data_IF_937233940972
#
_entry.id   IF_937233940972
#
_cell.length_a   1.000
_cell.length_b   1.000
_cell.length_c   1.000
_cell.angle_alpha   90.00
_cell.angle_beta   90.00
_cell.angle_gamma   90.00
#
_symmetry.space_group_name_H-M   'P 1'
#
loop_
_entity.id
_entity.type
_entity.pdbx_description
1 polymer ?
#
# COMPACT_ATOMS: atom_id res chain seq x y z
N UNK A 1 -28.43 -22.06 -6.55
CA UNK A 1 -27.44 -20.73 -5.98
C UNK A 1 -27.63 -21.00 -4.46
N UNK A 2 -26.34 -21.16 -3.54
CA UNK A 2 -26.62 -21.60 -2.29
C UNK A 2 -26.14 -20.07 -1.68
N UNK A 3 -27.15 -18.75 -0.94
CA UNK A 3 -26.57 -17.59 -0.58
C UNK A 3 -25.99 -17.53 0.41
N UNK A 4 -25.83 -18.44 0.88
CA UNK A 4 -24.04 -18.73 1.79
C UNK A 4 -22.78 -18.61 1.50
N UNK A 5 -22.99 -18.39 -0.22
CA UNK A 5 -21.41 -18.21 -0.51
C UNK A 5 -21.52 -16.36 -0.78
N UNK A 6 -22.07 -15.64 -0.55
CA UNK A 6 -22.29 -14.14 -0.16
C UNK A 6 -22.27 -13.76 1.05
N UNK A 7 -22.09 -15.00 2.18
CA UNK A 7 -21.99 -14.62 3.35
C UNK A 7 -20.63 -14.16 3.51
N UNK A 8 -20.18 -13.31 4.62
CA UNK A 8 -18.77 -12.64 5.10
C UNK A 8 -18.39 -13.85 5.89
N UNK A 9 -16.99 -14.12 5.79
CA UNK A 9 -16.46 -15.48 6.33
C UNK A 9 -16.61 -15.32 8.06
N UNK A 10 -16.50 -14.26 8.47
CA UNK A 10 -16.38 -13.15 10.12
C UNK A 10 -17.65 -14.42 10.62
N UNK A 11 -18.89 -13.96 10.11
CA UNK A 11 -20.11 -14.48 10.89
C UNK A 11 -20.20 -16.16 10.87
N UNK A 12 -19.05 -17.03 10.40
CA UNK A 12 -19.07 -18.25 10.25
C UNK A 12 -17.79 -18.52 11.56
N UNK A 13 -16.97 -18.01 11.44
CA UNK A 13 -15.78 -18.02 12.35
C UNK A 13 -16.36 -17.86 13.71
N UNK A 14 -16.84 -16.62 14.02
CA UNK A 14 -17.79 -16.01 15.27
C UNK A 14 -18.06 -17.42 15.98
N UNK A 15 -19.28 -18.34 15.81
CA UNK A 15 -19.66 -19.48 16.29
C UNK A 15 -18.87 -20.42 16.98
N UNK A 16 -18.00 -20.23 16.71
CA UNK A 16 -16.99 -21.45 18.21
C UNK A 16 -15.97 -20.81 18.24
N UNK A 17 -15.80 -19.36 18.48
CA UNK A 17 -14.75 -18.11 18.26
C UNK A 17 -14.77 -18.45 20.13
N UNK A 18 -13.42 -19.03 20.53
CA UNK A 18 -12.72 -19.18 21.88
C UNK A 18 -12.14 -17.67 22.84
N UNK A 19 -11.98 -17.50 23.91
CA UNK A 19 -11.57 -16.72 24.33
C UNK A 19 -9.56 -16.42 23.80
N UNK A 20 -9.11 -17.79 24.21
CA UNK A 20 -8.06 -18.04 23.93
C UNK A 20 -7.81 -18.07 22.42
N UNK A 21 -8.42 -18.07 21.46
CA UNK A 21 -8.29 -17.51 19.82
C UNK A 21 -8.25 -16.06 19.72
N UNK A 22 -9.27 -15.51 20.30
CA UNK A 22 -9.24 -13.61 20.51
C UNK A 22 -7.97 -13.60 20.91
N UNK A 23 -7.63 -13.83 21.82
CA UNK A 23 -6.19 -13.29 22.21
C UNK A 23 -5.02 -12.93 20.90
N UNK A 24 -5.34 -14.24 20.47
CA UNK A 24 -3.81 -14.79 19.74
C UNK A 24 -4.20 -14.05 18.18
N UNK A 25 -5.48 -13.31 18.10
CA UNK A 25 -6.15 -12.56 16.73
C UNK A 25 -5.79 -11.18 17.63
N UNK A 26 -5.79 -10.78 18.63
CA UNK A 26 -5.53 -9.41 18.78
C UNK A 26 -4.22 -9.68 18.69
N UNK A 27 -3.15 -10.50 19.29
CA UNK A 27 -1.77 -10.07 18.96
C UNK A 27 -1.23 -10.00 18.09
N UNK A 28 -1.86 -11.10 16.76
CA UNK A 28 -1.62 -10.98 15.49
C UNK A 28 -2.02 -9.92 14.74
N UNK A 29 -3.24 -9.20 14.90
CA UNK A 29 -3.82 -7.92 14.61
C UNK A 29 -2.90 -6.72 15.09
N UNK A 30 -2.24 -6.80 16.21
CA UNK A 30 -1.48 -5.50 16.27
C UNK A 30 -0.35 -5.88 16.22
N UNK A 31 0.37 -6.68 15.11
CA UNK A 31 1.50 -6.87 14.31
C UNK A 31 1.62 -6.60 13.08
N UNK A 32 0.38 -7.06 12.43
CA UNK A 32 0.21 -6.73 11.27
C UNK A 32 -0.04 -4.97 11.44
N UNK A 33 -0.88 -4.44 11.82
CA UNK A 33 -1.23 -2.80 11.86
C UNK A 33 -0.03 -2.41 12.50
N UNK A 34 1.30 -2.76 12.94
CA UNK A 34 2.51 -1.92 13.20
C UNK A 34 3.54 -2.01 11.86
N UNK A 35 2.86 -3.04 11.03
CA UNK A 35 3.55 -3.45 9.74
C UNK A 35 2.85 -2.85 8.48
N UNK A 36 1.88 -2.82 8.32
CA UNK A 36 0.82 -2.02 7.54
C UNK A 36 1.02 -0.93 7.40
N UNK A 37 0.97 -0.40 8.76
CA UNK A 37 1.03 1.34 9.01
C UNK A 37 2.19 2.13 7.82
N UNK A 38 3.61 1.88 8.21
CA UNK A 38 4.50 2.21 7.18
C UNK A 38 4.05 1.79 5.71
N UNK A 39 3.77 0.59 5.62
CA UNK A 39 3.78 0.00 4.50
C UNK A 39 2.30 0.98 3.68
N UNK A 40 1.62 1.16 3.98
CA UNK A 40 0.50 2.06 3.53
C UNK A 40 0.69 3.22 3.34
N UNK A 41 2.05 4.00 3.77
CA UNK A 41 2.05 5.25 4.03
C UNK A 41 2.79 5.28 2.43
N UNK A 42 4.04 4.42 2.62
CA UNK A 42 5.11 4.16 1.13
C UNK A 42 4.31 4.13 -0.13
N UNK A 43 3.38 2.84 0.11
CA UNK A 43 1.95 2.96 -1.26
C UNK A 43 1.46 3.92 -1.44
N UNK A 44 1.12 4.96 -0.36
CA UNK A 44 0.65 6.11 -0.47
C UNK A 44 0.93 7.24 -1.49
N UNK A 45 2.26 7.60 -1.29
CA UNK A 45 3.31 8.31 -1.56
C UNK A 45 3.69 7.97 -2.73
N UNK A 46 4.31 6.63 -3.05
CA UNK A 46 4.36 5.79 -4.84
C UNK A 46 3.40 6.52 -5.64
N UNK A 47 2.00 6.29 -4.87
CA UNK A 47 0.35 6.52 -5.62
C UNK A 47 0.76 7.55 -6.08
N UNK A 48 1.35 9.19 -6.13
CA UNK A 48 1.30 9.92 -5.95
C UNK A 48 0.02 11.02 -4.72
N UNK A 49 -0.32 10.37 -3.77
CA UNK A 49 -1.29 11.04 -2.87
C UNK A 49 -0.31 11.08 -1.48
N UNK A 50 -0.94 11.57 -0.52
CA UNK A 50 -0.58 12.20 0.53
C UNK A 50 -0.27 10.96 1.87
N UNK A 51 0.72 10.82 2.82
CA UNK A 51 0.96 9.80 3.24
C UNK A 51 -0.56 9.47 4.37
N UNK A 52 -1.29 11.03 4.81
CA UNK A 52 -2.29 10.32 5.46
C UNK A 52 -3.53 9.65 4.92
N UNK A 53 -4.25 9.82 3.37
CA UNK A 53 -4.36 8.68 2.67
C UNK A 53 -4.14 7.63 2.84
N UNK A 54 -2.87 6.78 2.83
CA UNK A 54 -2.54 6.18 3.09
C UNK A 54 -3.07 5.01 4.58
N UNK A 55 -2.99 5.80 5.30
CA UNK A 55 -3.32 5.61 6.65
C UNK A 55 -4.99 5.53 6.80
N UNK A 56 -5.50 6.52 6.15
CA UNK A 56 -7.07 6.57 6.00
C UNK A 56 -7.53 5.29 5.47
N UNK A 57 -6.79 4.88 4.02
CA UNK A 57 -6.88 3.80 3.54
C UNK A 57 -7.06 2.33 4.45
N UNK A 58 -5.50 2.26 5.15
CA UNK A 58 -5.37 1.02 6.18
C UNK A 58 -6.56 0.84 6.96
N UNK A 59 -7.15 2.24 7.85
CA UNK A 59 -7.90 1.65 8.77
C UNK A 59 -9.25 1.35 8.22
N UNK A 60 -9.91 2.34 7.66
CA UNK A 60 -11.13 2.59 6.77
C UNK A 60 -11.40 1.54 6.03
N UNK A 61 -10.46 0.97 4.48
CA UNK A 61 -10.65 0.12 4.04
C UNK A 61 -10.52 -1.26 4.84
N UNK A 62 -9.20 -1.34 5.39
CA UNK A 62 -8.89 -2.44 6.35
C UNK A 62 -9.91 -2.81 6.90
N UNK A 63 -10.65 -2.17 7.51
CA UNK A 63 -11.81 -2.69 8.21
C UNK A 63 -13.30 -3.03 7.69
N UNK A 64 -13.48 -2.77 6.85
CA UNK A 64 -14.44 -3.13 5.91
C UNK A 64 -14.14 -4.55 5.50
N UNK A 65 -13.27 -4.35 4.39
CA UNK A 65 -12.49 -5.44 3.84
C UNK A 65 -12.29 -6.67 4.88
N UNK A 66 -11.97 -6.75 5.80
CA UNK A 66 -12.03 -7.77 6.84
C UNK A 66 -13.29 -8.06 7.29
N UNK A 67 -14.54 -7.22 7.71
CA UNK A 67 -15.41 -7.62 8.44
C UNK A 67 -16.43 -7.92 7.41
N UNK A 68 -16.31 -7.52 5.78
CA UNK A 68 -17.28 -8.20 4.48
C UNK A 68 -16.63 -9.32 3.89
N UNK A 69 -15.30 -9.64 4.46
CA UNK A 69 -14.53 -10.75 3.70
C UNK A 69 -14.77 -11.72 3.80
N UNK A 70 -14.35 -12.63 2.11
CA UNK A 70 -15.10 -13.60 1.99
C UNK A 70 -13.81 -15.06 2.57
N UNK A 71 -12.04 -14.50 3.28
CA UNK A 71 -11.42 -14.98 3.33
C UNK A 71 -11.21 -14.76 4.88
N UNK A 72 -10.64 -15.62 5.57
CA UNK A 72 -9.87 -15.56 6.76
C UNK A 72 -8.55 -15.13 6.67
N UNK A 73 -7.34 -14.88 5.80
CA UNK A 73 -6.06 -14.53 5.71
C UNK A 73 -5.72 -13.26 4.91
N UNK A 74 -7.19 -12.60 4.71
CA UNK A 74 -6.66 -11.85 3.64
C UNK A 74 -7.15 -10.22 4.49
N UNK A 75 -5.82 -9.02 4.34
CA UNK A 75 -6.28 -7.47 4.71
C UNK A 75 -6.72 -6.94 3.65
N UNK A 76 -6.87 -6.01 3.64
CA UNK A 76 -7.35 -4.62 2.69
C UNK A 76 -6.39 -3.58 3.34
N UNK A 77 -5.69 -2.58 2.37
CA UNK A 77 -4.63 -1.55 2.36
C UNK A 77 -4.54 -1.13 0.85
N UNK A 78 -3.72 -0.15 0.76
CA UNK A 78 -3.38 0.76 -0.43
C UNK A 78 -2.46 -0.77 -1.16
N UNK A 79 -2.98 -0.09 -2.55
CA UNK A 79 -2.72 -1.86 -3.42
C UNK A 79 -1.51 -1.31 -4.00
N UNK A 80 -0.33 -2.13 -4.58
CA UNK A 80 0.93 -2.27 -5.70
C UNK A 80 -0.16 -1.78 -7.16
N UNK A 81 -1.00 -1.50 -7.18
CA UNK A 81 -1.31 -0.97 -8.46
C UNK A 81 -1.27 0.85 -8.68
N UNK A 82 0.67 1.22 -8.06
CA UNK A 82 0.85 2.29 -7.74
C UNK A 82 1.22 3.19 -9.17
N UNK A 83 0.81 2.32 -10.31
CA UNK A 83 1.98 2.74 -11.47
C UNK A 83 0.09 3.64 -12.25
N UNK A 84 -1.26 2.67 -12.16
CA UNK A 84 -2.33 3.35 -12.50
C UNK A 84 -3.00 4.25 -12.14
N UNK A 85 -2.96 4.14 -10.36
CA UNK A 85 -3.72 5.06 -9.69
C UNK A 85 -2.57 6.60 -9.59
N UNK A 86 -1.11 6.49 -10.07
CA UNK A 86 -0.23 7.70 -10.26
C UNK A 86 -0.84 8.50 -11.39
N UNK A 87 -0.89 7.62 -12.47
CA UNK A 87 -1.59 8.29 -13.79
C UNK A 87 -2.79 8.53 -13.31
N UNK A 88 -3.81 8.25 -13.20
CA UNK A 88 -5.00 8.96 -12.46
C UNK A 88 -5.13 9.96 -11.83
N UNK A 89 -3.66 9.74 -10.22
CA UNK A 89 -3.78 11.21 -9.87
C UNK A 89 -3.30 12.38 -10.48
N UNK A 90 -2.76 11.91 -11.12
CA UNK A 90 -1.55 12.90 -12.04
C UNK A 90 -2.43 13.62 -13.00
N UNK A 91 -2.93 12.61 -13.64
CA UNK A 91 -3.88 13.64 -14.78
C UNK A 91 -5.09 14.25 -14.20
N UNK A 92 -6.15 13.37 -13.36
CA UNK A 92 -7.63 14.19 -12.81
C UNK A 92 -7.57 14.33 -11.62
N UNK A 93 -6.14 14.22 -10.56
CA UNK A 93 -6.44 14.58 -9.16
C UNK A 93 -7.03 13.70 -8.47
N UNK A 94 -7.26 13.83 -7.23
CA UNK A 94 -7.94 12.51 -6.06
C UNK A 94 -9.33 12.41 -6.36
N UNK A 95 -9.95 13.70 -6.63
CA UNK A 95 -11.31 13.41 -6.99
C UNK A 95 -11.71 12.63 -8.74
N UNK A 96 -10.57 12.62 -9.39
CA UNK A 96 -10.73 11.42 -10.40
C UNK A 96 -10.73 9.86 -9.83
N UNK A 97 -9.28 10.08 -8.99
CA UNK A 97 -9.29 8.49 -8.42
C UNK A 97 -10.34 8.10 -7.74
N UNK A 98 -11.16 9.15 -6.78
CA UNK A 98 -12.57 8.63 -5.93
C UNK A 98 -13.56 8.46 -7.04
N UNK A 99 -13.82 8.98 -7.91
CA UNK A 99 -14.53 8.56 -9.02
C UNK A 99 -14.29 7.28 -9.38
N UNK A 100 -13.17 6.71 -9.67
CA UNK A 100 -12.45 5.67 -10.58
C UNK A 100 -12.56 4.43 -9.72
N UNK A 101 -12.33 4.71 -8.30
CA UNK A 101 -12.34 4.16 -7.42
C UNK A 101 -14.18 3.06 -7.04
N UNK A 102 -14.81 4.29 -7.22
CA UNK A 102 -16.33 4.23 -6.91
C UNK A 102 -17.19 3.55 -7.95
N UNK A 103 -16.38 3.57 -9.27
CA UNK A 103 -16.87 2.74 -10.34
C UNK A 103 -16.03 1.36 -9.81
N UNK A 104 -14.72 1.12 -10.35
CA UNK A 104 -14.41 -0.24 -9.51
C UNK A 104 -15.15 -0.93 -8.57
N UNK A 105 -15.51 -0.57 -7.50
CA UNK A 105 -16.21 -0.81 -6.80
C UNK A 105 -17.66 -1.62 -7.25
N UNK A 106 -18.26 -0.79 -8.37
CA UNK A 106 -19.63 -1.24 -8.71
C UNK A 106 -19.56 -2.07 -9.43
N UNK A 107 -18.01 -2.23 -10.95
CA UNK A 107 -18.16 -3.41 -11.05
C UNK A 107 -17.55 -4.36 -10.60
N UNK A 108 -17.17 -4.78 -9.72
CA UNK A 108 -17.06 -5.83 -8.57
C UNK A 108 -17.73 -6.45 -7.96
N UNK A 109 -18.78 -5.41 -7.67
CA UNK A 109 -20.01 -6.15 -7.00
C UNK A 109 -20.62 -6.46 -8.26
N UNK A 110 -20.93 -6.00 -9.27
CA UNK A 110 -21.58 -6.74 -10.47
C UNK A 110 -21.25 -7.84 -10.82
N UNK A 111 -19.79 -8.11 -10.81
CA UNK A 111 -18.58 -9.49 -11.27
C UNK A 111 -19.09 -10.43 -9.76
N UNK A 112 -19.10 -10.05 -8.57
CA UNK A 112 -19.02 -10.87 -7.73
C UNK A 112 -20.29 -11.78 -7.62
N UNK A 113 -21.85 -10.69 -8.03
CA UNK A 113 -23.48 -10.82 -8.83
C UNK A 113 -22.91 -12.15 -9.20
N UNK A 114 -22.43 -11.69 -10.28
CA UNK A 114 -22.15 -12.56 -11.66
C UNK A 114 -21.52 -13.74 -11.36
N UNK A 115 -20.96 -14.59 -10.15
CA UNK A 115 -19.98 -15.87 -10.06
C UNK A 115 -18.74 -15.23 -10.86
N UNK A 116 -18.18 -13.94 -11.78
CA UNK A 116 -16.76 -13.79 -12.30
C UNK A 116 -15.72 -14.65 -11.50
N UNK A 117 -15.57 -14.38 -10.21
CA UNK A 117 -14.54 -14.83 -9.27
C UNK A 117 -13.94 -16.14 -9.76
N UNK A 118 -15.45 -16.80 -9.98
CA UNK A 118 -15.08 -18.73 -10.63
C UNK A 118 -14.43 -18.54 -11.95
N UNK A 119 -14.18 -17.69 -12.59
CA UNK A 119 -13.22 -17.43 -13.90
C UNK A 119 -11.83 -17.38 -14.08
N UNK A 120 -11.17 -17.00 -12.47
CA UNK A 120 -9.99 -16.99 -11.91
C UNK A 120 -9.46 -18.42 -12.00
N UNK A 121 -9.82 -19.75 -12.19
CA UNK A 121 -9.24 -21.15 -12.57
C UNK A 121 -8.99 -21.52 -14.07
N UNK A 122 -9.71 -20.15 -14.81
CA UNK A 122 -9.21 -20.98 -16.31
C UNK A 122 -8.47 -19.63 -16.82
N UNK A 123 -7.51 -18.52 -15.73
CA UNK A 123 -6.61 -17.82 -16.15
C UNK A 123 -5.13 -18.81 -16.05
N UNK A 124 -4.28 -18.83 -17.16
CA UNK A 124 -3.33 -19.61 -16.88
C UNK A 124 -2.20 -19.01 -15.91
N UNK A 125 -1.25 -20.13 -15.10
CA UNK A 125 -0.41 -19.93 -13.96
C UNK A 125 0.78 -18.71 -14.34
N UNK A 126 0.72 -18.98 -15.82
CA UNK A 126 2.31 -18.12 -16.35
C UNK A 126 1.75 -16.31 -16.48
N UNK A 127 0.40 -16.55 -16.90
CA UNK A 127 -0.35 -15.03 -16.59
C UNK A 127 -0.34 -14.30 -15.23
N UNK A 128 -0.56 -15.09 -14.29
CA UNK A 128 -0.54 -14.82 -13.01
C UNK A 128 1.10 -14.30 -12.15
N UNK A 129 1.47 -14.99 -12.56
CA UNK A 129 3.22 -14.90 -12.48
C UNK A 129 3.67 -13.90 -13.18
N UNK A 130 3.05 -13.54 -14.67
CA UNK A 130 3.75 -12.70 -15.51
C UNK A 130 3.82 -10.97 -14.76
N UNK A 131 2.13 -10.88 -14.16
CA UNK A 131 2.01 -9.90 -13.73
C UNK A 131 2.04 -9.48 -12.11
N UNK A 132 2.46 -10.33 -11.35
CA UNK A 132 2.98 -10.13 -9.99
C UNK A 132 4.54 -9.99 -10.52
N UNK A 133 5.01 -10.24 -11.40
CA UNK A 133 6.49 -10.20 -11.51
C UNK A 133 6.69 -8.76 -12.12
N UNK A 134 5.66 -8.39 -13.42
CA UNK A 134 5.45 -7.08 -13.57
C UNK A 134 5.56 -6.02 -12.89
N UNK A 135 4.31 -6.25 -11.32
CA UNK A 135 4.59 -5.27 -10.37
C UNK A 135 5.26 -5.31 -9.36
N UNK A 136 6.12 -6.08 -9.25
CA UNK A 136 7.52 -6.45 -8.51
C UNK A 136 8.54 -5.32 -8.81
N UNK A 137 8.74 -5.85 -10.39
CA UNK A 137 9.91 -4.97 -10.86
C UNK A 137 9.54 -3.63 -11.14
N UNK A 138 8.36 -2.89 -11.54
CA UNK A 138 7.50 -1.74 -11.08
C UNK A 138 8.17 -1.22 -9.68
N UNK A 139 7.58 -1.58 -9.14
CA UNK A 139 7.55 -1.59 -7.50
C UNK A 139 9.28 -1.02 -6.82
N UNK A 140 9.85 -2.14 -7.18
CA UNK A 140 11.11 -2.24 -7.28
C UNK A 140 12.20 -0.96 -7.83
N UNK A 141 11.98 -0.68 -8.98
CA UNK A 141 12.24 0.86 -9.40
C UNK A 141 11.66 1.74 -9.15
N UNK A 142 10.45 1.97 -8.96
CA UNK A 142 9.48 3.10 -7.83
C UNK A 142 10.46 3.56 -6.52
N UNK A 143 10.99 2.86 -5.97
CA UNK A 143 11.49 3.21 -4.60
C UNK A 143 13.04 3.41 -4.62
N UNK A 144 14.24 3.05 -6.06
CA UNK A 144 15.15 3.85 -6.26
C UNK A 144 15.60 5.25 -5.92
N UNK A 145 14.57 5.69 -6.25
CA UNK A 145 14.60 7.05 -6.05
C UNK A 145 14.64 7.42 -4.58
N UNK A 146 13.87 6.53 -3.76
CA UNK A 146 13.94 7.55 -2.10
C UNK A 146 14.89 6.44 -1.59
N UNK A 147 15.46 5.46 -2.00
CA UNK A 147 16.54 4.76 -1.52
C UNK A 147 17.81 5.01 -1.81
N UNK A 148 17.99 5.77 -3.23
CA UNK A 148 19.00 6.62 -3.11
C UNK A 148 18.93 8.23 -2.89
N UNK A 149 18.16 8.74 -2.34
CA UNK A 149 17.90 10.15 -2.04
C UNK A 149 18.15 10.70 -3.07
N UNK A 150 17.36 10.48 -4.43
CA UNK A 150 17.60 11.77 -5.45
C UNK A 150 16.56 12.57 -5.55
N UNK A 151 17.46 13.82 -6.23
CA UNK A 151 16.75 15.18 -6.10
C UNK A 151 16.28 15.01 -7.55
N UNK A 152 14.72 14.39 -7.52
CA UNK A 152 14.07 14.63 -8.79
C UNK A 152 12.66 15.77 -8.42
N UNK A 153 12.54 16.09 -9.04
CA UNK A 153 11.82 17.49 -9.13
C UNK A 153 9.82 16.71 -9.65
N UNK A 154 9.88 16.40 -10.35
CA UNK A 154 8.88 15.57 -11.27
C UNK A 154 9.27 14.28 -11.55
N UNK A 155 8.33 13.37 -10.77
CA UNK A 155 9.31 11.47 -11.23
C UNK A 155 7.90 11.43 -13.00
N UNK A 156 8.57 10.92 -13.77
CA UNK A 156 7.59 10.49 -15.05
C UNK A 156 6.42 9.70 -14.21
N UNK A 157 5.41 9.26 -15.12
CA UNK A 157 4.23 8.11 -14.64
C UNK A 157 4.87 7.07 -15.44
N UNK A 158 5.44 6.98 -17.19
CA UNK A 158 6.09 6.02 -17.52
C UNK A 158 7.28 5.56 -17.16
N UNK A 159 7.33 3.67 -17.32
CA UNK A 159 8.22 3.18 -16.92
C UNK A 159 9.66 3.50 -16.98
N UNK A 160 9.68 3.67 -18.47
CA UNK A 160 11.21 3.73 -19.10
C UNK A 160 11.13 5.27 -19.00
N UNK A 161 10.70 6.78 -18.61
CA UNK A 161 10.74 7.67 -18.41
C UNK A 161 11.28 8.01 -17.06
N UNK A 162 10.71 7.04 -16.31
CA UNK A 162 11.16 7.46 -15.01
C UNK A 162 12.96 6.68 -14.86
N UNK A 163 12.66 5.65 -15.48
CA UNK A 163 14.31 5.11 -15.13
C UNK A 163 15.38 5.80 -15.90
N UNK A 164 14.78 6.74 -17.14
CA UNK A 164 15.67 7.51 -17.79
C UNK A 164 15.89 9.07 -16.80
N UNK A 165 14.70 8.68 -16.39
CA UNK A 165 14.53 10.04 -15.37
C UNK A 165 16.29 9.94 -14.22
N UNK A 166 15.59 8.59 -13.56
CA UNK A 166 16.90 7.98 -12.43
C UNK A 166 18.29 8.47 -12.30
N UNK A 167 18.67 7.32 -13.85
CA UNK A 167 19.61 7.78 -14.57
C UNK A 167 20.28 9.00 -14.73
N UNK A 168 19.41 9.88 -15.31
CA UNK A 168 20.37 11.72 -15.68
C UNK A 168 20.42 12.13 -14.28
N UNK A 169 19.50 11.73 -13.08
CA UNK A 169 19.85 12.55 -11.92
C UNK A 169 20.44 11.69 -10.89
N UNK A 170 21.62 10.11 -11.49
CA UNK A 170 22.21 9.56 -10.29
C UNK A 170 23.32 10.40 -9.92
N UNK A 171 23.83 12.01 -10.58
CA UNK A 171 24.49 12.50 -9.67
C UNK A 171 23.78 12.99 -8.34
N UNK A 172 22.72 12.81 -8.39
CA UNK A 172 22.35 13.89 -7.11
C UNK A 172 21.90 12.55 -5.79
N UNK A 173 22.47 11.52 -5.71
CA UNK A 173 22.79 10.43 -4.77
C UNK A 173 22.86 10.89 -3.42
N UNK A 174 22.14 10.92 -2.05
CA UNK A 174 22.68 11.48 -1.12
C UNK A 174 23.22 10.07 -0.26
N UNK A 175 24.46 10.08 -0.11
CA UNK A 175 25.27 9.07 0.24
C UNK A 175 24.39 8.22 1.59
N UNK A 176 23.85 9.35 2.91
CA UNK A 176 23.65 9.09 3.81
C UNK A 176 22.18 8.51 3.67
N UNK A 177 21.53 9.12 3.16
CA UNK A 177 19.99 7.86 2.78
C UNK A 177 20.07 6.64 1.93
N UNK A 178 21.16 6.33 1.17
CA UNK A 178 21.67 5.15 0.67
C UNK A 178 22.14 4.40 1.80
N UNK A 179 22.80 4.86 2.57
CA UNK A 179 23.57 3.83 4.08
C UNK A 179 22.61 3.66 5.33
N UNK A 180 21.80 4.55 5.49
CA UNK A 180 20.14 4.07 5.97
C UNK A 180 19.67 3.17 5.23
N UNK A 181 19.66 3.45 4.69
CA UNK A 181 18.55 2.42 3.45
C UNK A 181 19.16 0.59 3.57
N UNK A 182 20.66 0.70 2.74
CA UNK A 182 21.29 -0.48 2.84
C UNK A 182 21.47 -1.31 4.56
N UNK A 183 21.54 -0.12 5.66
CA UNK A 183 21.21 -0.15 7.11
C UNK A 183 20.19 -1.10 6.96
N UNK A 184 18.76 -0.82 7.36
CA UNK A 184 17.27 -1.37 7.25
C UNK A 184 17.29 -2.73 6.60
N UNK A 185 17.61 -2.53 4.96
CA UNK A 185 17.85 -3.85 4.54
C UNK A 185 18.73 -4.96 5.65
N UNK A 186 20.19 -4.70 5.94
CA UNK A 186 20.90 -5.18 6.71
C UNK A 186 20.43 -6.15 8.10
N UNK A 187 19.56 -5.26 8.76
CA UNK A 187 19.00 -5.68 9.61
C UNK A 187 17.57 -6.24 9.34
N UNK A 188 17.22 -5.99 8.21
CA UNK A 188 15.87 -7.31 8.26
C UNK A 188 16.15 -8.22 7.25
N UNK A 189 17.35 -8.90 6.97
CA UNK A 189 18.18 -9.75 6.47
C UNK A 189 18.46 -10.86 7.72
N UNK A 190 19.00 -9.93 8.76
CA UNK A 190 20.11 -10.91 9.65
C UNK A 190 18.92 -10.97 11.13
N UNK A 191 17.58 -10.33 11.53
CA UNK A 191 17.21 -9.95 12.47
C UNK A 191 16.38 -11.55 12.40
N UNK A 192 15.63 -12.45 10.97
CA UNK A 192 15.20 -13.35 11.41
C UNK A 192 16.22 -14.70 12.08
N UNK A 193 17.38 -14.12 12.10
CA UNK A 193 18.52 -15.49 12.70
C UNK A 193 18.27 -15.00 14.31
N UNK A 194 18.16 -13.82 14.69
CA UNK A 194 18.12 -13.38 16.35
C UNK A 194 16.99 -13.64 16.97
N UNK A 195 15.43 -13.54 16.44
CA UNK A 195 14.36 -13.97 16.31
C UNK A 195 13.05 -13.72 15.39
N UNK A 196 12.14 -14.69 15.41
CA UNK A 196 10.99 -14.73 14.52
C UNK A 196 9.92 -13.96 14.89
N UNK A 197 9.73 -14.05 16.73
CA UNK A 197 8.54 -13.91 16.89
C UNK A 197 8.57 -12.23 16.64
N UNK A 198 9.46 -11.36 16.03
CA UNK A 198 9.51 -9.83 16.10
C UNK A 198 9.51 -9.57 14.21
N UNK A 199 8.61 -8.87 13.60
CA UNK A 199 9.52 -8.79 12.47
C UNK A 199 10.00 -7.73 12.37
N UNK A 200 11.14 -7.98 11.36
CA UNK A 200 12.95 -7.34 11.18
C UNK A 200 12.28 -5.97 10.89
N UNK A 201 11.19 -5.83 9.61
CA UNK A 201 10.83 -4.66 9.36
C UNK A 201 10.50 -3.50 10.26
N UNK A 202 10.16 -4.21 11.99
CA UNK A 202 9.68 -3.15 12.56
C UNK A 202 10.90 -2.60 13.47
N UNK A 203 11.56 -3.52 13.54
CA UNK A 203 13.27 -3.44 14.26
C UNK A 203 13.83 -1.99 13.14
N UNK A 204 13.73 -2.74 12.15
CA UNK A 204 14.80 -1.63 11.19
C UNK A 204 14.04 -0.31 11.34
N UNK A 205 13.05 0.01 10.93
CA UNK A 205 12.09 1.37 11.15
C UNK A 205 12.56 1.84 12.49
N UNK A 206 12.47 1.06 13.59
CA UNK A 206 12.76 1.76 14.85
C UNK A 206 14.39 2.33 14.89
N UNK A 207 14.93 1.34 14.83
CA UNK A 207 16.42 1.74 14.71
C UNK A 207 17.37 2.39 13.89
N UNK A 208 16.30 2.74 12.10
CA UNK A 208 16.97 3.43 11.34
C UNK A 208 16.16 4.98 11.92
N UNK A 209 15.00 5.13 12.48
CA UNK A 209 14.24 6.15 12.91
C UNK A 209 15.22 6.83 14.00
N UNK A 210 15.65 6.12 14.70
CA UNK A 210 16.39 6.42 16.10
C UNK A 210 17.96 7.25 15.57
N UNK A 211 18.74 6.21 14.65
CA UNK A 211 19.53 6.51 14.42
C UNK A 211 19.75 8.11 13.57
N UNK A 212 18.50 8.50 12.68
CA UNK A 212 18.31 9.62 11.64
C UNK A 212 17.50 10.80 12.63
N UNK A 213 17.71 10.53 13.94
CA UNK A 213 16.48 11.45 14.94
C UNK A 213 17.65 12.06 15.88
N UNK A 214 18.60 11.03 16.43
CA UNK A 214 19.56 11.31 17.35
C UNK A 214 21.22 11.57 16.75
N UNK A 215 21.14 11.27 15.47
CA UNK A 215 21.81 11.59 14.88
C UNK A 215 22.48 12.73 13.86
N UNK A 216 21.38 13.53 13.76
CA UNK A 216 20.57 14.86 13.06
C UNK A 216 21.01 13.95 11.55
N UNK A 217 20.72 13.40 10.96
CA UNK A 217 21.16 12.40 9.44
C UNK A 217 20.25 13.81 8.58
N UNK A 218 21.26 14.17 7.47
CA UNK A 218 20.32 14.98 6.26
C UNK A 218 20.06 14.20 5.30
N UNK A 219 19.02 13.35 5.72
CA UNK A 219 17.80 12.42 4.64
C UNK A 219 16.26 13.21 5.08
N UNK A 220 15.82 12.73 4.23
CA UNK A 220 14.44 13.37 4.00
C UNK A 220 13.49 12.12 4.72
N UNK A 221 13.32 13.21 5.80
CA UNK A 221 12.37 12.62 6.70
C UNK A 221 10.54 12.70 5.92
N UNK A 222 9.26 11.65 6.28
CA UNK A 222 8.12 12.45 6.44
C UNK A 222 7.93 13.36 6.80
N UNK A 223 8.02 13.65 7.76
CA UNK A 223 7.75 15.05 8.64
C UNK A 223 8.59 16.16 8.20
N UNK A 224 9.84 16.44 7.34
CA UNK A 224 10.26 16.88 6.55
C UNK A 224 9.67 17.28 5.06
N UNK A 225 9.58 16.08 4.57
CA UNK A 225 8.73 16.60 3.50
C UNK A 225 7.26 16.66 3.05
N UNK A 226 6.23 16.38 4.04
CA UNK A 226 5.20 16.30 3.81
C UNK A 226 4.56 16.87 5.63
N UNK A 227 5.50 17.45 6.29
CA UNK A 227 5.03 18.25 7.60
C UNK A 227 3.97 17.40 8.61
N UNK A 228 3.64 18.02 9.57
CA UNK A 228 2.85 17.18 10.65
C UNK A 228 1.65 16.41 9.68
N UNK A 229 1.72 15.14 10.55
CA UNK A 229 0.60 14.08 9.80
C UNK A 229 -0.95 15.09 10.85
N UNK A 230 -1.76 14.84 10.27
CA UNK A 230 -2.86 15.78 10.80
C UNK A 230 -3.52 14.44 11.77
N UNK A 231 -3.55 14.39 12.97
CA UNK A 231 -4.27 13.43 14.04
C UNK A 231 -6.04 13.25 14.08
N UNK A 232 -6.04 13.99 12.94
CA UNK A 232 -7.98 14.07 12.89
C UNK A 232 -8.18 13.12 11.59
N UNK A 233 -9.32 12.63 12.11
CA UNK A 233 -10.25 11.89 10.99
C UNK A 233 -10.63 12.64 10.10
N UNK A 234 -10.37 11.76 8.53
CA UNK A 234 -11.12 13.18 7.60
C UNK A 234 -12.32 12.99 7.66
N UNK A 235 -12.18 14.47 7.62
CA UNK A 235 -14.03 14.81 7.20
C UNK A 235 -14.61 14.08 6.09
N UNK A 236 -15.49 13.43 5.71
CA UNK A 236 -16.22 12.54 4.69
C UNK A 236 -16.62 13.78 3.32
N UNK A 237 -15.79 14.08 2.38
CA UNK A 237 -16.31 14.80 1.53
C UNK A 237 -16.93 14.13 0.26
N UNK A 238 -18.04 14.49 0.07
CA UNK A 238 -18.59 14.11 -1.36
C UNK A 238 -17.81 14.43 -2.71
N UNK A 239 -17.12 14.01 -3.18
CA UNK A 239 -16.42 13.86 -4.42
C UNK A 239 -17.21 15.22 -5.55
N UNK A 240 -17.23 15.92 -5.92
CA UNK A 240 -17.83 16.80 -7.68
C UNK A 240 -17.82 15.55 -8.50
N UNK A 241 -19.18 14.96 -8.28
CA UNK A 241 -19.05 13.68 -9.44
C UNK A 241 -19.72 14.67 -10.93
N UNK A 242 -18.45 14.93 -11.79
CA UNK A 242 -19.16 15.84 -13.26
C UNK A 242 -19.35 14.47 -14.31
N UNK A 243 -20.34 14.55 -14.86
CA UNK A 243 -20.84 13.64 -15.90
C UNK A 243 -19.48 13.58 -16.75
N UNK A 244 -18.81 14.25 -17.16
CA UNK A 244 -17.59 14.26 -18.10
C UNK A 244 -16.67 13.18 -17.48
N UNK A 245 -16.34 13.66 -16.14
CA UNK A 245 -15.19 13.09 -15.27
C UNK A 245 -15.73 11.39 -15.57
N UNK A 246 -16.93 11.08 -15.30
CA UNK A 246 -17.39 9.41 -15.67
C UNK A 246 -17.20 9.13 -16.55
N UNK A 247 -17.27 9.58 -17.41
CA UNK A 247 -16.82 9.41 -19.12
C UNK A 247 -15.90 8.91 -19.11
N UNK A 248 -14.85 9.78 -18.99
CA UNK A 248 -13.66 10.04 -19.26
C UNK A 248 -12.70 8.85 -18.11
N UNK A 249 -12.99 8.16 -17.11
CA UNK A 249 -13.02 7.07 -16.15
C UNK A 249 -13.35 6.09 -16.94
N UNK A 250 -14.51 5.48 -17.59
CA UNK A 250 -15.11 4.66 -18.25
C UNK A 250 -14.31 3.35 -19.17
#
# INVERSE_FOLDING_TARGET
>A
MKMNELKPKLFDVLKDYSKEQAMRDVISGIIVAIIALPLSIALAIASGVGPEQGLYTAIIAGFFISFFGGSRVQIGGPTAFVVIIYGIVTDYGTAGLTVATILAGIFLIVMGICHFGSLIKYIPYTITTGFTCGIAVTLFVGQLKDFFGLSIASVPSGFVDKVIAYATNISTINWTATAVGAAAIVIMLLWPKVTDKIPGSLIAIIVTTAVVYFADLPVNTIGSVYGELSSSFPTPHVPALSMKLVQEML
#
